data_IF_134471277108
#
_entry.id   IF_134471277108
#
_cell.length_a   1.000
_cell.length_b   1.000
_cell.length_c   1.000
_cell.angle_alpha   90.00
_cell.angle_beta   90.00
_cell.angle_gamma   90.00
#
_symmetry.space_group_name_H-M   'P 1'
#
loop_
_entity.id
_entity.type
_entity.pdbx_description
1 polymer ?
#
# COMPACT_ATOMS: atom_id res chain seq x y z
N UNK A 1 -16.79 -0.99 -13.25
CA UNK A 1 -17.49 0.03 -12.93
C UNK A 1 -17.23 0.59 -11.77
N UNK A 2 -16.73 1.90 -11.42
CA UNK A 2 -16.72 2.50 -10.01
C UNK A 2 -17.78 3.37 -9.67
N UNK A 3 -18.10 3.55 -8.22
CA UNK A 3 -19.44 4.47 -7.75
C UNK A 3 -18.90 5.63 -7.64
N UNK A 4 -19.73 6.38 -7.75
CA UNK A 4 -19.36 8.22 -7.41
C UNK A 4 -19.71 8.06 -6.61
N UNK A 5 -19.45 8.90 -5.03
CA UNK A 5 -20.18 9.22 -4.10
C UNK A 5 -20.75 10.06 -4.29
N UNK A 6 -22.05 10.26 -3.91
CA UNK A 6 -22.87 11.60 -3.62
C UNK A 6 -22.19 13.08 -3.10
N UNK A 7 -23.48 13.78 -3.44
CA UNK A 7 -23.09 15.27 -2.72
C UNK A 7 -23.58 15.02 -0.91
N UNK A 8 -22.81 15.15 -0.45
CA UNK A 8 -22.89 15.84 0.86
C UNK A 8 -23.34 15.01 2.87
N UNK A 9 -23.94 14.22 2.55
CA UNK A 9 -23.84 13.88 4.32
C UNK A 9 -22.85 12.15 3.90
N UNK A 10 -22.59 11.38 2.79
CA UNK A 10 -21.59 10.64 2.63
C UNK A 10 -20.06 11.26 2.58
N UNK A 11 -20.35 12.19 2.33
CA UNK A 11 -18.92 13.09 2.08
C UNK A 11 -18.52 13.23 3.30
N UNK A 12 -19.21 14.09 4.04
CA UNK A 12 -18.69 14.86 5.47
C UNK A 12 -18.69 13.31 6.61
N UNK A 13 -19.30 12.49 6.36
CA UNK A 13 -18.95 10.96 6.84
C UNK A 13 -17.51 10.50 6.72
N UNK A 14 -17.45 10.68 5.47
CA UNK A 14 -15.78 10.03 5.28
C UNK A 14 -15.03 11.46 5.93
N UNK A 15 -14.69 12.34 6.22
CA UNK A 15 -14.00 13.45 7.01
C UNK A 15 -13.32 12.76 7.85
N UNK A 16 -14.23 11.99 8.15
CA UNK A 16 -14.09 11.40 9.99
C UNK A 16 -12.73 10.11 9.56
N UNK A 17 -12.13 10.49 8.62
CA UNK A 17 -11.46 9.13 8.19
C UNK A 17 -9.62 8.81 8.77
N UNK A 18 -9.64 7.88 9.18
CA UNK A 18 -8.04 7.79 9.58
C UNK A 18 -7.38 7.49 9.23
N UNK A 19 -7.23 7.64 8.27
CA UNK A 19 -6.00 7.73 7.13
C UNK A 19 -6.06 8.78 6.36
N UNK A 20 -5.59 9.54 6.50
CA UNK A 20 -5.44 10.81 5.88
C UNK A 20 -3.68 10.87 5.57
N UNK A 21 -3.22 10.91 4.15
CA UNK A 21 -2.10 10.79 3.37
C UNK A 21 -1.88 12.00 2.40
N UNK A 22 -0.72 12.70 2.48
CA UNK A 22 -1.20 14.33 1.71
C UNK A 22 -0.03 14.08 0.76
N UNK A 23 0.79 14.64 -0.42
CA UNK A 23 1.77 15.05 -1.13
C UNK A 23 1.44 16.24 -1.50
N UNK A 24 2.15 17.21 -2.39
CA UNK A 24 2.70 18.20 -2.58
C UNK A 24 1.15 18.48 -3.26
N UNK A 25 0.51 18.01 -4.12
CA UNK A 25 -0.43 18.22 -5.27
C UNK A 25 -2.30 17.85 -4.74
N UNK A 26 -1.85 16.73 -3.69
CA UNK A 26 -3.00 16.27 -3.10
C UNK A 26 -2.89 15.46 -2.09
N UNK A 27 -4.32 15.33 -1.54
CA UNK A 27 -4.65 14.72 0.00
C UNK A 27 -5.43 13.87 -0.46
N UNK A 28 -5.09 12.51 0.08
CA UNK A 28 -6.20 11.30 0.45
C UNK A 28 -6.68 10.60 1.82
N UNK A 29 -7.97 10.91 1.60
CA UNK A 29 -8.74 10.53 2.38
C UNK A 29 -9.22 8.80 2.53
N UNK A 30 -8.75 8.09 3.77
CA UNK A 30 -9.26 6.63 3.17
C UNK A 30 -10.25 6.00 4.22
N UNK A 31 -10.95 5.38 3.94
CA UNK A 31 -12.08 4.51 5.25
C UNK A 31 -12.38 3.30 4.46
N UNK A 32 -11.59 2.71 4.91
CA UNK A 32 -11.34 1.02 5.16
C UNK A 32 -12.70 -0.04 5.60
N UNK A 33 -13.33 -1.25 5.18
CA UNK A 33 -14.05 -1.79 5.73
C UNK A 33 -16.00 -1.54 5.40
N UNK A 34 -15.91 -1.12 4.07
CA UNK A 34 -17.43 -1.16 3.42
C UNK A 34 -17.24 -2.51 2.76
N UNK A 35 -18.47 -3.22 2.79
CA UNK A 35 -18.75 -4.66 1.36
C UNK A 35 -19.02 -4.03 0.34
N UNK A 36 -18.49 -4.31 -1.00
CA UNK A 36 -18.70 -4.01 -2.43
C UNK A 36 -17.28 -3.38 -2.94
N UNK A 37 -17.74 -2.80 -4.35
CA UNK A 37 -17.19 -1.93 -5.02
C UNK A 37 -16.07 -0.95 -4.20
N UNK A 38 -15.37 -0.17 -4.49
CA UNK A 38 -14.36 1.04 -3.95
C UNK A 38 -15.03 2.40 -4.32
N UNK A 39 -15.53 3.10 -3.76
CA UNK A 39 -15.96 4.43 -3.69
C UNK A 39 -15.04 5.62 -4.08
N UNK A 40 -15.24 6.20 -4.97
CA UNK A 40 -14.14 7.52 -5.13
C UNK A 40 -15.29 8.86 -4.77
N UNK A 41 -14.62 9.79 -4.38
CA UNK A 41 -15.26 11.06 -4.05
C UNK A 41 -13.92 12.17 -4.48
N UNK A 42 -14.37 13.19 -5.40
CA UNK A 42 -13.17 14.38 -6.05
C UNK A 42 -13.56 15.60 -5.19
N UNK A 43 -12.55 16.42 -4.52
CA UNK A 43 -12.89 17.33 -3.94
C UNK A 43 -11.96 18.45 -4.47
N UNK A 44 -12.54 19.55 -5.16
CA UNK A 44 -11.79 20.08 -6.00
C UNK A 44 -12.05 21.83 -5.54
N UNK A 45 -11.48 22.70 -4.74
CA UNK A 45 -11.74 23.95 -4.00
C UNK A 45 -11.82 25.23 -4.81
N UNK A 46 -12.74 26.02 -4.73
CA UNK A 46 -12.68 27.79 -5.55
C UNK A 46 -10.96 27.81 -5.80
N UNK A 47 -9.73 27.66 -3.72
CA UNK A 47 -8.95 28.57 -4.18
C UNK A 47 -7.30 27.72 -5.44
N UNK A 48 -8.36 26.42 -6.30
CA UNK A 48 -7.29 26.20 -7.14
C UNK A 48 -7.41 26.86 -8.03
N UNK A 49 -8.55 27.21 -8.41
CA UNK A 49 -8.51 28.32 -9.95
C UNK A 49 -10.37 28.25 -9.88
N UNK A 50 -10.70 28.98 -11.19
CA UNK A 50 -11.92 28.97 -11.70
C UNK A 50 -12.61 27.61 -12.47
N UNK A 51 -13.69 27.98 -12.63
CA UNK A 51 -14.55 26.83 -12.47
C UNK A 51 -14.20 25.92 -13.64
N UNK A 52 -13.78 26.23 -14.74
CA UNK A 52 -12.82 25.62 -16.25
C UNK A 52 -11.89 24.98 -15.73
N UNK A 53 -10.85 25.54 -14.96
CA UNK A 53 -9.61 24.67 -14.01
C UNK A 53 -9.95 23.79 -13.56
N UNK A 54 -10.79 23.88 -12.08
CA UNK A 54 -11.59 22.78 -11.86
C UNK A 54 -12.03 21.67 -12.10
N UNK A 55 -12.57 21.85 -13.26
CA UNK A 55 -13.69 21.07 -13.97
C UNK A 55 -12.28 19.91 -14.98
N UNK A 56 -11.89 20.74 -14.94
CA UNK A 56 -10.11 19.97 -15.85
C UNK A 56 -9.59 19.31 -14.88
N UNK A 57 -9.16 19.74 -13.71
CA UNK A 57 -8.33 18.46 -12.77
C UNK A 57 -9.19 17.32 -12.37
N UNK A 58 -10.61 17.82 -11.98
CA UNK A 58 -11.15 17.12 -11.63
C UNK A 58 -11.26 15.49 -12.97
N UNK A 59 -11.65 16.16 -14.12
CA UNK A 59 -11.52 14.94 -15.46
C UNK A 59 -9.99 14.14 -14.91
N UNK A 60 -9.18 14.87 -15.05
CA UNK A 60 -7.51 14.39 -15.08
C UNK A 60 -7.56 13.14 -13.81
N UNK A 61 -8.46 13.40 -12.75
CA UNK A 61 -8.11 12.58 -11.03
C UNK A 61 -9.03 11.70 -11.71
N UNK A 62 -10.33 12.04 -12.46
CA UNK A 62 -11.29 10.78 -12.62
C UNK A 62 -10.45 9.56 -14.08
N UNK A 63 -9.62 10.09 -14.50
CA UNK A 63 -8.60 9.18 -15.37
C UNK A 63 -8.07 8.64 -14.47
N UNK A 64 -7.23 9.08 -14.21
CA UNK A 64 -5.80 8.42 -13.23
C UNK A 64 -6.63 7.27 -12.25
N UNK A 65 -7.75 7.71 -11.82
CA UNK A 65 -8.61 6.67 -11.17
C UNK A 65 -9.19 5.12 -11.58
N UNK A 66 -10.17 5.96 -12.59
CA UNK A 66 -10.30 4.72 -13.99
C UNK A 66 -9.03 3.85 -14.31
N UNK A 67 -7.67 4.25 -14.74
CA UNK A 67 -6.79 3.52 -14.76
C UNK A 67 -6.38 2.49 -14.03
N UNK A 68 -6.25 3.53 -12.56
CA UNK A 68 -5.83 2.15 -11.39
C UNK A 68 -6.25 1.74 -10.32
N UNK A 69 -7.84 1.56 -10.78
CA UNK A 69 -8.71 1.48 -10.16
C UNK A 69 -9.05 -0.24 -9.65
N UNK A 70 -8.76 -0.98 -11.29
CA UNK A 70 -8.46 -2.69 -11.15
C UNK A 70 -6.98 -2.64 -10.15
N UNK A 71 -6.08 -1.69 -9.84
CA UNK A 71 -4.92 -2.28 -8.74
C UNK A 71 -5.09 -1.67 -7.61
N UNK A 72 -6.58 -1.45 -7.12
CA UNK A 72 -7.05 -0.70 -5.58
C UNK A 72 -7.95 -2.00 -5.28
N UNK A 73 -7.88 -2.33 -4.04
CA UNK A 73 -8.29 -3.71 -3.38
C UNK A 73 -9.91 -2.91 -2.38
N UNK A 74 -10.77 -3.60 -2.92
CA UNK A 74 -12.34 -3.53 -2.79
C UNK A 74 -12.71 -3.09 -1.71
N UNK A 75 -13.84 -2.46 -1.24
CA UNK A 75 -14.12 -2.16 0.07
C UNK A 75 -13.56 -1.14 0.55
N UNK A 76 -12.90 -0.10 -0.15
CA UNK A 76 -12.25 1.10 0.05
C UNK A 76 -13.74 2.49 -0.51
N UNK A 77 -13.57 3.63 0.37
CA UNK A 77 -14.25 4.74 0.18
C UNK A 77 -12.68 6.01 0.41
N UNK A 78 -12.22 6.27 -0.59
CA UNK A 78 -11.11 6.88 -1.20
C UNK A 78 -11.87 8.34 -1.60
N UNK A 79 -11.39 9.10 -0.95
CA UNK A 79 -11.68 10.87 -0.94
C UNK A 79 -10.68 11.58 -1.36
N UNK A 80 -10.85 12.33 -2.94
CA UNK A 80 -9.13 12.78 -3.35
C UNK A 80 -9.48 14.34 -3.15
N UNK A 81 -8.80 15.14 -2.82
CA UNK A 81 -8.82 16.57 -2.20
C UNK A 81 -7.85 17.15 -3.00
N UNK A 82 -7.73 17.99 -3.78
CA UNK A 82 -6.86 18.63 -4.69
C UNK A 82 -6.22 20.24 -4.15
N UNK A 83 -4.51 19.96 -4.02
CA UNK A 83 -4.19 21.25 -3.42
C UNK A 83 -4.13 22.44 -4.65
N UNK A 84 -3.70 23.46 -4.40
CA UNK A 84 -3.67 24.53 -5.00
C UNK A 84 -2.24 23.89 -6.35
N UNK A 85 -1.73 23.69 -5.79
CA UNK A 85 -0.16 23.17 -6.55
C UNK A 85 -0.38 22.22 -7.43
N UNK A 86 -1.56 21.72 -8.09
CA UNK A 86 -1.81 20.74 -8.93
C UNK A 86 -2.46 21.76 -10.32
N UNK A 87 -2.64 22.93 -10.00
CA UNK A 87 -3.02 23.58 -11.13
C UNK A 87 -2.02 23.73 -12.07
N UNK A 88 -2.03 23.53 -13.60
CA UNK A 88 -0.91 23.52 -14.75
C UNK A 88 -0.46 21.94 -14.74
N UNK A 89 -0.40 20.89 -13.54
CA UNK A 89 -0.16 19.89 -13.72
C UNK A 89 -0.81 18.94 -15.01
N UNK A 90 0.25 18.53 -15.81
CA UNK A 90 0.24 17.08 -16.70
C UNK A 90 -0.38 16.35 -16.17
N UNK A 91 -0.60 15.29 -16.86
CA UNK A 91 -1.93 14.22 -16.69
C UNK A 91 -1.04 13.06 -15.70
N UNK A 92 0.60 12.79 -16.67
CA UNK A 92 1.24 11.90 -15.88
C UNK A 92 1.95 12.34 -14.24
N UNK A 93 2.09 13.67 -14.13
CA UNK A 93 2.50 13.88 -13.00
C UNK A 93 0.83 13.94 -11.71
N UNK A 94 -0.23 14.22 -11.80
CA UNK A 94 -1.22 13.98 -11.53
C UNK A 94 -1.33 12.84 -11.08
N UNK A 95 -1.57 11.70 -12.18
CA UNK A 95 -0.99 10.30 -12.17
C UNK A 95 -0.12 9.42 -10.94
N UNK A 96 0.73 10.13 -11.33
CA UNK A 96 1.82 9.73 -10.22
C UNK A 96 1.59 10.00 -8.65
N UNK A 97 1.31 11.25 -8.65
CA UNK A 97 1.14 11.52 -7.14
C UNK A 97 -0.32 10.78 -6.85
N UNK A 98 -1.36 10.44 -7.46
CA UNK A 98 -2.89 9.33 -7.31
C UNK A 98 -1.95 7.83 -7.12
N UNK A 99 -0.95 7.61 -7.74
CA UNK A 99 -0.21 6.25 -7.86
C UNK A 99 0.65 6.55 -6.04
N UNK A 100 1.12 7.70 -6.06
CA UNK A 100 2.20 7.39 -4.96
C UNK A 100 1.50 7.65 -3.84
N UNK A 101 0.17 7.88 -3.04
CA UNK A 101 -0.73 7.99 -2.26
C UNK A 101 -1.42 7.05 -2.24
N UNK A 102 -1.71 6.29 -3.21
CA UNK A 102 -2.89 4.85 -2.99
C UNK A 102 -1.75 3.72 -2.28
N UNK A 103 -0.09 3.99 -2.74
CA UNK A 103 1.10 2.98 -2.23
C UNK A 103 1.16 3.24 -1.12
N UNK A 104 1.30 4.22 -0.35
CA UNK A 104 1.46 4.75 0.93
C UNK A 104 0.21 4.34 1.61
N UNK A 105 -0.99 4.41 1.52
CA UNK A 105 -2.33 3.91 2.01
C UNK A 105 -1.76 2.71 2.19
N UNK A 106 -1.19 1.74 0.88
CA UNK A 106 -1.19 0.37 1.03
C UNK A 106 -2.28 -0.37 0.59
N UNK A 107 -3.07 0.08 0.09
CA UNK A 107 -4.54 0.01 -0.38
C UNK A 107 -4.46 -1.28 -2.27
N UNK A 108 -3.13 -1.45 -2.91
CA UNK A 108 -3.17 -1.36 -3.95
C UNK A 108 -2.82 -2.92 -3.91
N UNK A 109 -3.32 -3.53 -4.95
CA UNK A 109 -3.13 -5.11 -5.16
C UNK A 109 -1.91 -5.57 -5.62
N UNK A 110 -1.44 -5.24 -5.70
CA UNK A 110 -0.28 -5.29 -6.48
C UNK A 110 0.52 -5.90 -5.19
N UNK A 111 0.84 -5.19 -4.38
CA UNK A 111 1.27 -5.80 -3.37
C UNK A 111 1.46 -6.87 -3.24
N UNK A 112 0.40 -7.62 -2.85
CA UNK A 112 0.02 -8.82 -2.55
C UNK A 112 0.24 -9.93 -3.33
N UNK A 113 0.33 -9.75 -4.83
CA UNK A 113 0.88 -10.65 -5.44
C UNK A 113 2.43 -11.20 -5.63
N UNK A 114 2.81 -9.94 -5.04
CA UNK A 114 4.73 -9.55 -4.52
C UNK A 114 4.68 -11.04 -3.47
N UNK A 115 3.96 -10.44 -2.44
CA UNK A 115 3.87 -11.35 -1.31
C UNK A 115 3.43 -12.89 -1.25
N UNK A 116 2.78 -13.10 -2.43
CA UNK A 116 2.24 -14.52 -2.76
C UNK A 116 3.67 -15.70 -3.74
N UNK A 117 3.82 -14.42 -4.47
CA UNK A 117 4.99 -15.34 -5.26
C UNK A 117 6.54 -15.34 -3.97
N UNK A 118 6.72 -14.49 -3.27
CA UNK A 118 8.07 -14.51 -1.95
C UNK A 118 7.33 -15.82 -1.20
N UNK A 119 6.13 -15.98 -0.85
CA UNK A 119 5.57 -16.64 0.43
C UNK A 119 5.54 -18.35 -0.45
N UNK A 120 5.56 -18.68 -1.39
CA UNK A 120 5.55 -19.34 -2.21
C UNK A 120 6.69 -19.93 -2.59
N UNK A 121 8.04 -18.94 -2.74
CA UNK A 121 9.54 -19.19 -3.35
C UNK A 121 9.70 -19.82 -1.65
N UNK A 122 9.45 -19.27 -0.72
CA UNK A 122 9.66 -19.60 0.63
C UNK A 122 9.59 -21.06 1.23
N UNK A 123 8.02 -21.57 1.11
CA UNK A 123 7.11 -22.45 1.26
C UNK A 123 8.00 -23.57 0.18
N UNK A 124 8.07 -23.47 -0.87
CA UNK A 124 9.00 -24.48 -1.85
C UNK A 124 10.17 -24.74 -1.21
N UNK A 125 11.13 -23.66 -0.49
CA UNK A 125 12.54 -23.43 -0.10
C UNK A 125 12.26 -24.66 1.02
N UNK A 126 11.40 -24.39 2.24
CA UNK A 126 11.34 -25.31 3.22
C UNK A 126 10.73 -26.72 3.12
N UNK A 127 9.72 -27.07 1.91
CA UNK A 127 9.52 -28.23 1.58
C UNK A 127 10.64 -28.84 1.16
N UNK A 128 11.50 -28.79 -0.10
CA UNK A 128 12.20 -29.32 -0.72
C UNK A 128 13.75 -29.54 -0.18
N UNK A 129 13.88 -27.86 -0.14
CA UNK A 129 15.70 -27.66 0.22
C UNK A 129 15.95 -28.28 1.83
N UNK A 130 14.92 -27.29 2.81
CA UNK A 130 15.62 -27.57 3.96
C UNK A 130 15.50 -28.86 4.74
N UNK A 131 14.97 -29.83 3.96
CA UNK A 131 15.22 -30.99 4.65
C UNK A 131 16.50 -31.91 3.94
N UNK A 132 17.12 -31.55 2.87
CA UNK A 132 18.27 -31.86 2.35
C UNK A 132 19.60 -31.72 3.00
N UNK A 133 18.96 -30.67 4.21
CA UNK A 133 20.63 -30.62 4.83
C UNK A 133 19.89 -31.37 6.24
N UNK A 134 21.10 -32.80 6.50
CA UNK A 134 20.62 -32.97 7.60
C UNK A 134 21.16 -32.46 8.92
N UNK A 135 21.80 -31.66 9.21
CA UNK A 135 21.51 -31.23 10.25
C UNK A 135 21.12 -29.09 10.26
N UNK A 136 20.44 -29.37 11.39
CA UNK A 136 19.49 -27.84 11.81
C UNK A 136 20.98 -26.73 11.78
N UNK A 137 21.07 -26.06 10.57
CA UNK A 137 22.30 -25.12 10.81
C UNK A 137 21.29 -23.68 10.95
N UNK A 138 20.16 -23.73 11.47
CA UNK A 138 19.43 -22.09 11.86
C UNK A 138 20.32 -22.10 13.65
N UNK A 139 20.65 -21.27 14.14
CA UNK A 139 21.16 -20.90 15.39
C UNK A 139 20.03 -20.22 15.93
N UNK A 140 18.61 -19.71 15.99
CA UNK A 140 17.89 -18.58 16.31
C UNK A 140 16.81 -19.49 16.13
N UNK A 141 16.18 -19.64 17.18
CA UNK A 141 14.61 -19.56 17.17
C UNK A 141 13.74 -18.69 17.00
N UNK A 142 12.59 -18.80 16.40
CA UNK A 142 12.24 -19.20 14.96
C UNK A 142 13.17 -19.57 13.85
N UNK A 143 13.31 -20.34 13.61
CA UNK A 143 14.44 -19.97 12.18
C UNK A 143 14.53 -19.28 11.32
N UNK A 144 15.45 -18.77 10.58
CA UNK A 144 15.87 -17.86 9.67
C UNK A 144 14.40 -17.85 8.41
N UNK A 145 13.98 -18.73 8.26
CA UNK A 145 13.10 -18.71 6.72
C UNK A 145 11.46 -18.47 7.62
N UNK A 146 11.35 -18.66 8.30
CA UNK A 146 9.85 -18.72 9.14
C UNK A 146 9.72 -17.64 9.65
N UNK A 147 10.86 -16.80 9.96
CA UNK A 147 10.98 -15.15 10.48
C UNK A 147 10.62 -14.52 9.42
N UNK A 148 11.30 -15.13 8.19
CA UNK A 148 11.17 -14.26 7.09
C UNK A 148 9.65 -14.21 6.49
N UNK A 149 9.22 -15.57 6.45
CA UNK A 149 7.89 -15.78 6.49
C UNK A 149 6.89 -14.82 7.50
N UNK A 150 7.06 -14.81 8.52
CA UNK A 150 6.34 -14.55 9.31
C UNK A 150 6.33 -12.69 8.99
N UNK A 151 7.54 -12.16 8.79
CA UNK A 151 7.88 -10.99 8.52
C UNK A 151 6.95 -10.26 7.52
N UNK A 152 7.11 -10.78 6.39
CA UNK A 152 6.25 -10.90 5.28
C UNK A 152 4.79 -10.92 5.46
N UNK A 153 4.62 -11.75 6.07
CA UNK A 153 3.12 -11.72 6.54
C UNK A 153 2.51 -10.72 7.83
N UNK A 154 2.86 -10.37 8.46
CA UNK A 154 2.39 -8.95 9.36
C UNK A 154 2.51 -7.59 8.64
N UNK A 155 3.82 -7.58 8.05
CA UNK A 155 3.57 -6.04 7.40
C UNK A 155 4.72 -5.90 6.55
N UNK A 156 4.63 -5.32 4.99
CA UNK A 156 5.27 -5.03 4.28
C UNK A 156 5.72 -3.66 4.06
N UNK A 157 7.00 -3.83 5.03
CA UNK A 157 7.58 -2.31 5.18
C UNK A 157 9.24 -2.59 5.15
N UNK A 158 9.91 -1.96 4.46
CA UNK A 158 11.49 -1.39 4.32
C UNK A 158 12.21 -1.77 5.60
N UNK A 159 11.59 -1.36 6.72
CA UNK A 159 12.62 -1.74 8.30
C UNK A 159 12.63 -2.88 8.44
N UNK A 160 11.35 -3.71 7.99
CA UNK A 160 11.34 -5.20 8.41
C UNK A 160 11.99 -6.25 7.35
N UNK A 161 12.32 -5.88 6.23
CA UNK A 161 12.95 -6.59 5.49
C UNK A 161 14.67 -6.04 5.77
N UNK A 162 14.76 -5.00 6.19
CA UNK A 162 16.25 -4.61 6.75
C UNK A 162 16.51 -5.73 7.89
N UNK A 163 15.85 -5.79 8.93
CA UNK A 163 15.86 -6.56 10.19
C UNK A 163 15.79 -8.38 9.64
N UNK A 164 15.28 -8.46 8.72
CA UNK A 164 15.55 -9.88 8.36
C UNK A 164 16.58 -10.47 7.41
N UNK A 165 17.06 -9.29 6.31
CA UNK A 165 18.20 -9.65 6.02
C UNK A 165 19.61 -9.24 7.04
N UNK A 166 19.35 -8.28 8.00
CA UNK A 166 20.63 -8.11 9.09
C UNK A 166 20.50 -9.43 9.87
N UNK A 167 19.23 -10.22 10.19
CA UNK A 167 19.43 -11.43 10.61
C UNK A 167 20.18 -13.11 10.19
N UNK A 168 20.00 -12.72 8.67
CA UNK A 168 20.23 -14.02 8.06
C UNK A 168 21.81 -13.47 8.01
N UNK A 169 22.37 -12.47 7.71
CA UNK A 169 23.73 -12.58 7.92
C UNK A 169 24.69 -12.73 9.20
N UNK A 170 23.92 -12.43 10.30
CA UNK A 170 23.90 -13.12 11.66
C UNK A 170 24.08 -14.44 12.17
N UNK A 171 23.29 -15.40 10.80
CA UNK A 171 23.19 -16.62 11.39
C UNK A 171 24.21 -17.35 10.34
N UNK A 172 25.59 -17.02 11.14
CA UNK A 172 26.36 -18.14 10.88
C UNK A 172 27.21 -18.59 12.56
N UNK A 173 27.88 -19.76 12.42
CA UNK A 173 28.28 -20.33 13.46
C UNK A 173 29.36 -19.78 14.46
N UNK A 174 29.89 -18.40 14.54
CA UNK A 174 30.63 -17.86 15.67
C UNK A 174 29.71 -16.69 16.24
N UNK A 175 28.42 -16.48 16.06
CA UNK A 175 27.22 -15.84 16.59
C UNK A 175 26.48 -16.93 18.01
N UNK A 176 26.71 -16.50 18.98
CA UNK A 176 25.52 -16.71 19.69
C UNK A 176 24.42 -16.85 19.13
N UNK A 177 23.39 -17.70 19.04
CA UNK A 177 22.07 -18.20 18.68
C UNK A 177 21.06 -17.70 19.83
N UNK A 178 19.77 -17.75 19.62
CA UNK A 178 18.62 -17.15 20.66
C UNK A 178 17.65 -17.61 19.86
N UNK A 179 16.63 -16.49 20.61
CA UNK A 179 15.15 -16.59 20.74
C UNK A 179 14.75 -15.62 20.15
N UNK A 180 14.45 -14.84 18.80
CA UNK A 180 14.30 -13.54 18.27
C UNK A 180 12.90 -13.19 17.58
N UNK A 181 12.08 -12.95 18.40
CA UNK A 181 10.60 -12.70 17.24
C UNK A 181 10.99 -12.17 16.41
N UNK A 182 9.96 -11.80 15.69
CA UNK A 182 9.46 -10.84 14.59
C UNK A 182 8.61 -9.82 15.53
N UNK A 183 9.35 -8.37 15.85
CA UNK A 183 8.34 -7.52 16.65
C UNK A 183 7.11 -7.14 15.78
#
# INVERSE_FOLDING_TARGET
>A
MFEKLGKNPEFQKGLQTRXIKANKYLVIMLKQGESGPSRYGFSVSKKVGNSVVRHHITRLLRESVRKNDALVKEGNRIIIVARKDVKNKNFKEVDGAVFHLLKIHGILKXSDCVKKILLAVIHIYQKYISPLKRTPSCIYTPCCSEYVAQAIKKVWCRKRWFLAIKRILRCHPFHKGGYDPVP
#
